data_IF_849792557030
#
_entry.id   IF_849792557030
#
_cell.length_a   1.000
_cell.length_b   1.000
_cell.length_c   1.000
_cell.angle_alpha   90.00
_cell.angle_beta   90.00
_cell.angle_gamma   90.00
#
_symmetry.space_group_name_H-M   'P 1'
#
loop_
_entity.id
_entity.type
_entity.pdbx_description
1 polymer ?
#
# COMPACT_ATOMS: atom_id res chain seq x y z
N UNK A 1 36.51 -13.40 -12.87
CA UNK A 1 35.68 -13.55 -11.83
C UNK A 1 35.52 -13.60 -10.84
N UNK A 2 36.50 -13.78 -9.82
CA UNK A 2 36.77 -13.17 -8.11
C UNK A 2 36.11 -11.65 -7.89
N UNK A 3 37.17 -11.02 -8.95
CA UNK A 3 36.80 -9.28 -8.39
C UNK A 3 35.29 -8.90 -8.33
N UNK A 4 34.32 -9.68 -9.63
CA UNK A 4 33.12 -9.20 -10.26
C UNK A 4 32.32 -9.52 -8.86
N UNK A 5 32.37 -10.73 -8.44
CA UNK A 5 31.35 -11.38 -7.15
C UNK A 5 31.69 -10.98 -5.53
N UNK A 6 32.83 -10.46 -5.43
CA UNK A 6 33.60 -10.05 -4.21
C UNK A 6 32.55 -8.24 -4.38
N UNK A 7 32.59 -7.21 -5.56
CA UNK A 7 31.93 -6.56 -5.41
C UNK A 7 30.87 -6.28 -5.01
N UNK A 8 29.90 -7.35 -6.06
CA UNK A 8 28.27 -7.89 -6.04
C UNK A 8 27.73 -7.95 -4.76
N UNK A 9 28.87 -8.73 -3.80
CA UNK A 9 28.37 -9.31 -2.65
C UNK A 9 28.63 -7.94 -1.68
N UNK A 10 29.47 -7.38 -1.64
CA UNK A 10 29.77 -6.43 -0.84
C UNK A 10 28.47 -5.11 -1.17
N UNK A 11 28.55 -4.91 -2.52
CA UNK A 11 27.31 -3.95 -2.61
C UNK A 11 26.16 -4.17 -2.33
N UNK A 12 26.12 -5.90 -2.17
CA UNK A 12 24.59 -6.13 -1.54
C UNK A 12 24.49 -5.77 0.02
N UNK A 13 25.34 -6.21 0.25
CA UNK A 13 25.31 -6.23 1.83
C UNK A 13 25.53 -4.16 2.19
N UNK A 14 26.32 -3.72 1.82
CA UNK A 14 26.72 -1.90 2.12
C UNK A 14 25.21 -1.28 1.64
N UNK A 15 24.68 -1.80 0.49
CA UNK A 15 23.17 -1.49 -0.24
C UNK A 15 22.35 -1.42 0.88
N UNK A 16 22.32 -3.02 0.73
CA UNK A 16 20.71 -2.85 2.26
C UNK A 16 21.18 -2.83 3.43
N UNK A 17 22.55 -2.38 4.01
CA UNK A 17 22.72 -1.25 5.25
C UNK A 17 22.61 0.09 4.98
N UNK A 18 22.70 0.36 4.66
CA UNK A 18 22.75 1.90 4.34
C UNK A 18 21.29 2.24 3.90
N UNK A 19 20.85 1.18 2.53
CA UNK A 19 19.60 1.20 2.39
C UNK A 19 18.16 1.51 3.62
N UNK A 20 18.86 0.81 4.51
CA UNK A 20 17.44 0.36 5.80
C UNK A 20 17.76 1.56 6.93
N UNK A 21 19.32 2.18 6.84
CA UNK A 21 19.02 3.54 7.24
C UNK A 21 19.11 4.19 7.25
N UNK A 22 18.56 4.64 5.21
CA UNK A 22 18.54 5.72 4.84
C UNK A 22 16.87 5.89 5.01
N UNK A 23 15.95 4.66 4.55
CA UNK A 23 14.76 4.28 4.42
C UNK A 23 14.06 4.81 5.99
N UNK A 24 14.62 4.41 6.77
CA UNK A 24 14.22 4.37 8.12
C UNK A 24 13.91 5.50 9.14
N UNK A 25 15.12 6.54 8.47
CA UNK A 25 15.82 7.56 9.06
C UNK A 25 15.31 8.89 7.71
N UNK A 26 16.27 8.99 7.17
CA UNK A 26 16.54 10.60 5.98
C UNK A 26 15.03 10.59 5.03
N UNK A 27 14.56 9.19 4.44
CA UNK A 27 13.38 9.54 3.71
C UNK A 27 12.07 9.69 4.27
N UNK A 28 12.08 8.50 5.30
CA UNK A 28 10.27 8.61 6.00
C UNK A 28 10.34 10.12 6.91
N UNK A 29 11.33 10.78 7.12
CA UNK A 29 11.67 12.04 8.00
C UNK A 29 10.97 13.19 6.91
N UNK A 30 11.96 13.09 5.69
CA UNK A 30 11.48 13.72 4.47
C UNK A 30 10.45 13.77 3.86
N UNK A 31 9.32 12.47 3.79
CA UNK A 31 8.21 12.19 3.15
C UNK A 31 6.66 12.72 4.47
N UNK A 32 7.45 12.36 5.51
CA UNK A 32 6.66 12.60 6.83
C UNK A 32 6.15 14.74 6.37
N UNK A 33 7.53 14.93 6.27
CA UNK A 33 7.56 16.87 6.16
C UNK A 33 7.01 17.09 5.24
N UNK A 34 6.84 16.12 4.25
CA UNK A 34 6.25 16.87 2.89
C UNK A 34 5.19 16.79 3.19
N UNK A 35 4.07 15.83 3.40
CA UNK A 35 2.92 15.46 3.67
C UNK A 35 2.09 16.58 5.05
N UNK A 36 3.08 16.95 5.84
CA UNK A 36 2.61 18.16 6.84
C UNK A 36 2.54 19.26 5.91
N UNK A 37 3.42 19.48 4.81
CA UNK A 37 3.53 20.70 4.20
C UNK A 37 2.90 20.33 2.70
N UNK A 38 1.74 19.20 2.63
CA UNK A 38 0.87 19.15 1.38
C UNK A 38 1.32 18.75 0.58
N UNK A 39 2.55 18.64 0.03
CA UNK A 39 3.88 17.71 -1.06
C UNK A 39 2.94 17.13 -2.20
N UNK A 40 3.19 17.32 -3.46
CA UNK A 40 2.15 16.88 -4.79
C UNK A 40 3.21 15.09 -4.43
N UNK A 41 2.56 14.15 -4.90
CA UNK A 41 2.80 13.08 -5.12
C UNK A 41 4.18 12.72 -5.90
N UNK A 42 4.13 13.51 -6.52
CA UNK A 42 5.18 14.08 -7.60
C UNK A 42 6.35 14.18 -7.15
N UNK A 43 6.10 15.18 -5.74
CA UNK A 43 7.54 16.00 -5.08
C UNK A 43 7.71 14.79 -4.39
N UNK A 44 6.99 14.29 -3.63
CA UNK A 44 7.51 13.02 -2.77
C UNK A 44 8.08 12.02 -3.45
N UNK A 45 7.84 11.43 -4.65
CA UNK A 45 8.46 10.68 -5.80
C UNK A 45 9.96 11.38 -5.81
N UNK A 46 9.83 12.37 -6.59
CA UNK A 46 11.16 12.68 -6.60
C UNK A 46 12.17 12.96 -5.75
N UNK A 47 12.14 13.18 -4.39
CA UNK A 47 13.17 13.01 -3.28
C UNK A 47 13.40 11.84 -3.08
N UNK A 48 12.23 10.80 -3.08
CA UNK A 48 12.88 9.65 -2.39
C UNK A 48 13.04 8.47 -3.87
N UNK A 49 13.39 9.05 -5.10
CA UNK A 49 14.18 9.08 -6.23
C UNK A 49 15.31 9.29 -6.24
N UNK A 50 15.52 10.57 -5.82
CA UNK A 50 16.78 11.27 -5.43
C UNK A 50 17.50 10.27 -4.35
N UNK A 51 16.98 10.36 -2.94
CA UNK A 51 17.77 8.94 -2.03
C UNK A 51 18.00 7.98 -2.61
N UNK A 52 16.97 6.89 -3.84
CA UNK A 52 18.01 6.07 -4.13
C UNK A 52 18.23 6.11 -4.96
N UNK A 53 18.65 6.98 -5.78
CA UNK A 53 19.59 7.11 -6.77
C UNK A 53 21.18 7.49 -5.91
N UNK A 54 21.05 7.99 -4.85
CA UNK A 54 22.27 8.53 -4.17
C UNK A 54 22.53 7.06 -3.31
N UNK A 55 22.09 6.70 -2.85
CA UNK A 55 22.19 5.52 -2.68
C UNK A 55 22.48 4.22 -3.08
N UNK A 56 22.08 4.12 -4.12
CA UNK A 56 23.00 3.39 -5.50
C UNK A 56 24.51 3.61 -5.78
N UNK A 57 24.55 4.94 -5.67
CA UNK A 57 25.59 5.52 -5.93
C UNK A 57 27.00 5.08 -4.55
N UNK A 58 26.28 5.91 -3.68
CA UNK A 58 27.30 5.58 -2.45
C UNK A 58 27.35 4.66 -2.06
N UNK A 59 26.46 3.45 -2.03
CA UNK A 59 26.68 2.01 -1.86
C UNK A 59 27.85 1.44 -2.81
N UNK A 60 27.53 1.09 -4.13
CA UNK A 60 28.60 0.79 -5.45
C UNK A 60 29.87 1.57 -5.18
N UNK A 61 30.08 2.73 -5.02
CA UNK A 61 31.28 3.31 -4.62
C UNK A 61 32.10 3.17 -3.27
N UNK A 62 31.27 2.88 -2.24
CA UNK A 62 31.62 2.11 -1.19
C UNK A 62 32.22 0.93 -1.18
N UNK A 63 31.97 -0.54 -1.83
CA UNK A 63 31.71 -1.85 -2.58
C UNK A 63 33.23 -1.64 -3.56
N UNK A 64 32.88 -0.98 -4.63
CA UNK A 64 33.67 -0.76 -5.38
C UNK A 64 35.43 -0.56 -4.95
N UNK A 65 35.63 0.28 -3.75
CA UNK A 65 36.84 0.59 -3.06
C UNK A 65 37.23 -0.28 -1.64
N UNK A 66 36.22 -0.68 -1.20
CA UNK A 66 36.01 -1.95 -0.26
C UNK A 66 36.90 -3.29 -1.24
N UNK A 67 35.91 -3.75 -1.98
CA UNK A 67 36.98 -4.67 -2.96
C UNK A 67 38.34 -4.53 -3.70
N UNK A 68 38.75 -2.73 -4.13
CA UNK A 68 39.86 -3.26 -4.00
C UNK A 68 40.91 -3.14 -3.49
N UNK A 69 40.59 -2.35 -2.00
CA UNK A 69 41.73 -2.86 -0.59
C UNK A 69 42.18 -4.42 -0.41
N UNK A 70 40.67 -5.06 -0.51
CA UNK A 70 40.62 -6.26 -0.32
C UNK A 70 41.43 -7.31 -0.82
N UNK A 71 41.61 -6.72 -2.53
CA UNK A 71 42.61 -7.41 -3.55
C UNK A 71 43.84 -6.92 -3.70
N UNK A 72 44.55 -5.83 -2.78
CA UNK A 72 45.52 -5.29 -3.01
C UNK A 72 46.30 -5.80 -2.05
N UNK A 73 46.49 -6.80 -1.55
CA UNK A 73 47.47 -7.46 -0.82
C UNK A 73 47.56 -6.62 0.72
N UNK A 74 46.96 -6.42 0.88
CA UNK A 74 46.41 -5.26 2.39
C UNK A 74 46.67 -6.81 3.63
N UNK A 75 46.90 -6.18 4.68
CA UNK A 75 47.05 -7.22 6.07
C UNK A 75 45.93 -7.64 6.32
N UNK A 76 46.05 -9.39 6.34
CA UNK A 76 44.92 -9.92 6.72
C UNK A 76 43.51 -9.16 7.43
N UNK A 77 44.20 -8.97 8.64
CA UNK A 77 42.84 -7.81 9.83
C UNK A 77 42.47 -7.02 9.16
N UNK A 78 43.17 -6.07 7.77
CA UNK A 78 42.16 -4.97 7.43
C UNK A 78 41.44 -5.98 6.00
N UNK A 79 41.96 -6.88 5.67
CA UNK A 79 40.78 -7.99 4.94
C UNK A 79 39.40 -7.83 5.40
N UNK A 80 40.41 -9.00 6.60
CA UNK A 80 38.87 -9.20 7.48
C UNK A 80 37.66 -8.00 7.79
N UNK A 81 38.33 -7.14 7.89
CA UNK A 81 37.45 -5.70 8.53
C UNK A 81 36.56 -5.46 7.88
N UNK A 82 36.89 -5.41 6.58
CA UNK A 82 36.09 -4.74 5.32
C UNK A 82 35.20 -5.83 4.60
N UNK A 83 35.40 -7.16 5.25
CA UNK A 83 34.48 -8.01 5.02
C UNK A 83 33.24 -7.79 6.14
N UNK A 84 33.81 -8.18 7.51
CA UNK A 84 32.92 -7.99 8.90
C UNK A 84 31.85 -7.24 8.77
N UNK A 85 32.60 -5.88 8.33
CA UNK A 85 31.70 -4.89 9.10
C UNK A 85 30.45 -4.48 7.96
N UNK A 86 30.41 -4.54 6.61
CA UNK A 86 29.28 -4.60 5.93
C UNK A 86 28.50 -5.94 6.06
N UNK A 87 29.35 -6.83 6.87
CA UNK A 87 28.08 -8.30 7.04
C UNK A 87 27.21 -7.92 8.59
N UNK A 88 28.26 -7.27 9.42
CA UNK A 88 27.43 -6.77 10.77
C UNK A 88 26.41 -5.75 10.96
N UNK A 89 27.12 -4.82 9.92
CA UNK A 89 26.13 -3.61 9.28
C UNK A 89 24.59 -4.21 8.86
N UNK A 90 24.58 -5.08 7.93
CA UNK A 90 23.59 -6.32 7.20
C UNK A 90 22.89 -6.69 8.36
N UNK A 91 23.61 -7.40 9.17
CA UNK A 91 22.75 -8.14 10.16
C UNK A 91 21.98 -7.18 11.14
N UNK A 92 22.15 -6.32 11.78
CA UNK A 92 22.35 -5.20 12.32
C UNK A 92 20.76 -4.65 11.43
N UNK A 93 20.52 -4.16 10.52
CA UNK A 93 19.73 -3.69 9.65
C UNK A 93 18.59 -4.83 9.85
N UNK A 94 19.16 -6.14 9.51
CA UNK A 94 18.01 -6.92 9.36
C UNK A 94 17.18 -6.83 10.93
N UNK A 95 18.00 -7.12 11.69
CA UNK A 95 17.69 -7.24 13.35
C UNK A 95 16.50 -5.61 13.81
N UNK A 96 17.14 -4.69 12.93
CA UNK A 96 16.09 -3.31 13.46
C UNK A 96 14.80 -3.40 12.50
N UNK A 97 14.76 -4.10 10.97
CA UNK A 97 13.67 -4.34 10.39
C UNK A 97 12.67 -5.48 11.55
N UNK A 98 13.25 -6.42 11.83
CA UNK A 98 12.97 -7.32 12.72
C UNK A 98 12.37 -6.99 14.09
N UNK A 99 12.52 -5.25 14.28
CA UNK A 99 12.03 -5.46 15.70
C UNK A 99 11.15 -3.86 15.20
N UNK A 100 9.38 -4.15 15.47
CA UNK A 100 8.26 -3.31 15.09
C UNK A 100 7.85 -2.36 15.69
N UNK A 101 9.17 -1.80 16.65
CA UNK A 101 9.25 -0.85 17.61
C UNK A 101 10.16 0.49 16.98
N UNK A 102 10.49 -0.14 16.51
CA UNK A 102 11.34 0.79 15.56
C UNK A 102 11.11 1.18 14.20
N UNK A 103 10.08 0.37 13.66
CA UNK A 103 9.90 0.88 12.14
C UNK A 103 8.36 1.58 12.39
N UNK A 104 7.68 1.21 13.47
CA UNK A 104 6.22 1.89 13.67
C UNK A 104 5.99 2.78 14.97
N UNK A 105 5.95 3.84 14.72
CA UNK A 105 5.50 4.85 15.53
C UNK A 105 4.32 5.62 15.49
N UNK A 106 3.31 5.14 14.97
CA UNK A 106 2.56 5.94 15.08
C UNK A 106 1.00 5.58 15.89
N UNK A 107 0.42 6.54 15.98
CA UNK A 107 -1.00 6.23 17.11
C UNK A 107 -1.76 5.84 16.79
N UNK A 108 -2.96 5.12 17.84
CA UNK A 108 -3.72 4.35 17.61
C UNK A 108 -4.85 5.27 16.90
N UNK A 109 -5.66 4.41 15.92
CA UNK A 109 -6.88 5.57 15.62
C UNK A 109 -8.37 4.41 16.21
N UNK A 110 -9.02 5.16 16.92
CA UNK A 110 -10.23 4.46 16.97
C UNK A 110 -11.19 4.53 15.81
N UNK A 111 -11.84 3.19 15.41
CA UNK A 111 -12.64 3.28 14.17
C UNK A 111 -14.00 3.04 14.72
N UNK A 112 -14.64 2.60 15.63
CA UNK A 112 -15.83 2.39 15.69
C UNK A 112 -15.90 1.74 17.44
N UNK A 113 -17.18 1.89 18.03
CA UNK A 113 -17.44 0.97 19.44
C UNK A 113 -16.98 -0.31 19.97
N UNK A 114 -16.17 -0.90 18.78
CA UNK A 114 -16.06 -2.66 19.02
C UNK A 114 -14.39 -2.46 18.16
N UNK A 115 -14.06 -1.08 17.64
CA UNK A 115 -12.64 -1.69 17.04
C UNK A 115 -11.66 -0.84 16.91
N UNK A 116 -10.34 -1.05 16.87
CA UNK A 116 -9.35 0.07 17.17
C UNK A 116 -8.59 -0.44 15.95
N UNK A 117 -7.80 0.49 15.38
CA UNK A 117 -6.39 0.19 14.13
C UNK A 117 -5.17 0.66 14.76
N UNK A 118 -3.99 0.29 14.62
CA UNK A 118 -2.99 0.91 15.30
C UNK A 118 -1.59 -0.18 14.67
N UNK A 119 -0.48 0.44 15.44
CA UNK A 119 0.74 -0.22 14.78
C UNK A 119 1.08 -2.05 15.30
N UNK A 120 1.97 -2.71 14.78
CA UNK A 120 2.14 -3.78 15.44
C UNK A 120 2.10 -3.77 16.98
N UNK A 121 1.36 -4.93 17.89
CA UNK A 121 1.08 -4.79 19.16
C UNK A 121 2.25 -5.83 20.07
N UNK A 122 3.61 -4.68 20.73
CA UNK A 122 4.34 -5.82 21.57
C UNK A 122 3.58 -6.68 22.56
N UNK A 123 4.67 -7.10 23.48
CA UNK A 123 3.95 -8.11 24.33
C UNK A 123 3.57 -6.92 25.42
N UNK A 124 3.98 -6.16 25.89
CA UNK A 124 3.66 -4.95 27.12
C UNK A 124 2.10 -4.07 25.94
N UNK A 125 1.86 -4.34 25.19
CA UNK A 125 1.26 -3.56 24.49
C UNK A 125 0.03 -4.24 24.51
N UNK A 126 0.05 -5.26 24.17
CA UNK A 126 -1.27 -6.75 24.83
C UNK A 126 -1.85 -6.79 25.82
N UNK A 127 -0.83 -6.79 27.17
CA UNK A 127 -1.25 -6.40 28.41
C UNK A 127 -1.94 -5.30 28.35
N UNK A 128 -1.42 -4.36 28.18
CA UNK A 128 -2.76 -2.71 28.07
C UNK A 128 -3.92 -3.27 27.39
N UNK A 129 -3.81 -3.49 26.11
CA UNK A 129 -4.97 -3.99 25.43
C UNK A 129 -6.15 -5.03 26.71
N UNK A 130 -5.31 -6.27 27.14
CA UNK A 130 -6.00 -6.44 27.94
C UNK A 130 -6.95 -5.85 29.00
N UNK A 131 -5.88 -4.88 29.39
CA UNK A 131 -6.73 -4.08 30.68
C UNK A 131 -7.58 -3.27 29.91
N UNK A 132 -7.40 -2.53 28.67
CA UNK A 132 -8.32 -1.35 28.17
C UNK A 132 -9.84 -2.51 27.54
N UNK A 133 -9.84 -3.65 28.02
CA UNK A 133 -10.98 -5.32 27.70
C UNK A 133 -11.19 -5.20 26.33
N UNK A 134 -9.77 -5.28 25.62
CA UNK A 134 -9.70 -5.62 24.10
C UNK A 134 -10.09 -7.44 24.05
N UNK A 135 -10.38 -8.27 23.49
CA UNK A 135 -10.69 -9.77 23.49
C UNK A 135 -10.40 -10.39 22.49
N UNK A 136 -9.61 -9.24 21.46
CA UNK A 136 -8.81 -10.19 20.05
C UNK A 136 -8.43 -9.49 19.62
N UNK A 137 -6.78 -9.75 18.84
CA UNK A 137 -6.10 -9.13 17.66
C UNK A 137 -6.54 -9.85 16.55
N UNK A 138 -6.30 -8.38 15.65
CA UNK A 138 -6.65 -9.02 14.24
C UNK A 138 -5.71 -8.67 13.55
N UNK A 139 -4.33 -9.65 12.93
CA UNK A 139 -3.21 -9.33 12.33
C UNK A 139 -3.49 -9.39 10.83
N UNK A 140 -3.27 -8.65 10.15
CA UNK A 140 -2.87 -8.19 8.77
C UNK A 140 -1.75 -9.14 7.99
N UNK A 141 -0.99 -9.98 8.77
CA UNK A 141 0.27 -9.90 8.40
C UNK A 141 0.37 -11.29 7.42
N UNK A 142 0.85 -11.86 6.85
CA UNK A 142 0.71 -13.08 5.47
C UNK A 142 1.95 -13.75 5.94
N UNK A 143 1.91 -15.18 5.79
CA UNK A 143 2.64 -15.55 5.73
C UNK A 143 4.06 -16.17 5.00
N UNK A 144 3.86 -15.67 3.62
CA UNK A 144 4.51 -15.43 2.48
C UNK A 144 5.53 -14.36 2.34
N UNK A 145 5.24 -13.63 3.13
CA UNK A 145 6.11 -12.41 3.22
C UNK A 145 7.05 -12.62 4.22
N UNK A 146 8.44 -13.36 3.67
CA UNK A 146 9.63 -13.73 4.09
C UNK A 146 10.83 -12.77 3.94
N UNK A 147 11.49 -12.58 4.50
CA UNK A 147 11.46 -13.01 6.57
C UNK A 147 10.53 -13.02 7.75
N UNK A 148 10.11 -11.62 7.04
CA UNK A 148 9.55 -10.63 8.71
C UNK A 148 8.39 -11.02 8.85
N UNK A 149 7.18 -11.51 8.29
CA UNK A 149 5.93 -11.52 8.90
C UNK A 149 5.95 -12.57 9.56
N UNK A 150 6.03 -13.61 8.99
CA UNK A 150 6.09 -15.67 9.37
C UNK A 150 6.32 -15.20 10.88
N UNK A 151 8.12 -14.84 11.08
CA UNK A 151 8.15 -14.22 12.43
C UNK A 151 7.28 -13.76 13.45
N UNK A 152 6.61 -12.67 12.83
CA UNK A 152 6.35 -11.87 13.66
C UNK A 152 4.83 -12.21 14.21
N UNK A 153 4.55 -13.48 13.18
CA UNK A 153 3.42 -13.69 13.60
C UNK A 153 3.20 -15.31 14.37
N UNK A 154 4.61 -15.49 14.26
CA UNK A 154 5.09 -16.20 15.43
C UNK A 154 4.73 -15.94 16.89
N UNK A 155 5.40 -14.47 17.19
CA UNK A 155 5.82 -14.02 18.10
C UNK A 155 4.54 -13.50 19.02
N UNK A 156 3.48 -13.09 17.34
CA UNK A 156 1.83 -12.31 18.07
C UNK A 156 1.17 -14.30 18.96
N UNK A 157 1.16 -14.95 17.99
CA UNK A 157 0.98 -16.02 18.72
C UNK A 157 1.25 -16.47 20.32
N UNK A 158 2.56 -16.40 20.62
CA UNK A 158 2.95 -16.80 21.82
C UNK A 158 2.51 -15.36 22.82
N UNK A 159 2.79 -14.16 22.71
CA UNK A 159 2.63 -13.21 23.12
C UNK A 159 1.03 -12.59 23.60
N UNK A 160 -0.14 -13.18 22.55
CA UNK A 160 -1.53 -13.52 22.23
C UNK A 160 -1.76 -14.21 23.56
N UNK A 161 -0.97 -15.36 22.99
CA UNK A 161 -2.09 -16.74 24.33
C UNK A 161 -0.89 -16.27 25.96
N UNK A 162 0.02 -15.60 25.83
CA UNK A 162 0.18 -15.02 27.07
C UNK A 162 -0.58 -13.84 28.17
N UNK A 163 -1.08 -13.03 27.27
CA UNK A 163 -1.86 -11.91 27.45
C UNK A 163 -3.24 -12.15 27.77
N UNK A 164 -3.30 -13.70 26.96
CA UNK A 164 -5.31 -13.93 27.64
C UNK A 164 -5.88 -13.27 26.51
N UNK A 165 -5.73 -12.73 25.26
CA UNK A 165 -5.92 -12.39 24.14
C UNK A 165 -6.05 -12.90 22.58
N UNK A 166 -7.48 -13.28 22.67
CA UNK A 166 -7.59 -13.93 21.10
C UNK A 166 -6.52 -13.54 19.90
N UNK A 167 -5.83 -14.18 19.17
CA UNK A 167 -5.24 -13.76 17.90
C UNK A 167 -6.62 -14.62 16.36
N UNK A 168 -6.77 -13.59 15.73
CA UNK A 168 -7.30 -13.94 14.54
C UNK A 168 -6.27 -13.32 13.35
N UNK A 169 -5.88 -14.59 12.41
CA UNK A 169 -5.00 -14.46 11.60
C UNK A 169 -5.99 -13.76 9.67
N UNK A 170 -5.98 -12.78 9.64
CA UNK A 170 -6.84 -12.32 8.25
C UNK A 170 -5.58 -11.70 7.40
N UNK A 171 -4.57 -12.56 6.37
CA UNK A 171 -3.50 -12.31 6.19
C UNK A 171 -3.89 -11.40 4.60
N UNK A 172 -3.35 -10.11 4.77
CA UNK A 172 -3.32 -9.38 3.29
C UNK A 172 -2.71 -9.48 3.08
N UNK A 173 -2.56 -9.17 1.35
CA UNK A 173 -1.12 -8.64 0.58
C UNK A 173 -1.20 -7.57 0.21
N UNK A 174 0.31 -7.17 0.26
CA UNK A 174 -0.27 -5.42 0.39
C UNK A 174 0.06 -5.38 -1.34
N UNK A 175 0.11 -6.11 -2.16
CA UNK A 175 0.14 -5.88 -3.39
C UNK A 175 -0.64 -6.97 -4.83
N UNK A 176 -1.72 -7.65 -4.07
CA UNK A 176 -2.22 -8.32 -5.07
C UNK A 176 -3.65 -8.62 -4.93
N UNK A 177 -4.44 -8.70 -5.84
CA UNK A 177 -5.96 -8.76 -5.48
C UNK A 177 -5.92 -10.19 -5.34
N UNK A 178 -5.57 -10.78 -4.95
CA UNK A 178 -5.81 -12.75 -3.70
C UNK A 178 -5.88 -12.09 -2.41
N UNK A 179 -6.89 -11.61 -2.39
CA UNK A 179 -7.48 -11.23 -0.75
C UNK A 179 -8.56 -11.20 -0.90
N UNK A 180 -9.60 -11.95 -1.82
CA UNK A 180 -10.86 -12.12 -1.73
C UNK A 180 -11.65 -13.31 -0.33
N UNK A 181 -10.77 -14.34 -0.38
CA UNK A 181 -10.84 -15.13 0.77
C UNK A 181 -11.02 -14.10 2.21
N UNK A 182 -9.94 -13.21 2.47
CA UNK A 182 -9.42 -12.58 3.96
C UNK A 182 -10.69 -11.65 3.80
N UNK A 183 -11.26 -10.98 3.01
CA UNK A 183 -11.99 -9.96 2.98
C UNK A 183 -13.23 -10.38 3.56
N UNK A 184 -13.51 -11.57 2.50
CA UNK A 184 -14.72 -12.11 3.20
C UNK A 184 -14.63 -12.71 4.81
N UNK A 185 -13.59 -13.46 5.24
CA UNK A 185 -13.38 -13.70 6.56
C UNK A 185 -13.07 -12.42 7.11
N UNK A 186 -12.84 -10.98 6.99
CA UNK A 186 -13.11 -10.07 7.79
C UNK A 186 -13.95 -9.32 7.98
N UNK A 187 -14.73 -9.87 6.70
CA UNK A 187 -16.77 -9.04 6.29
C UNK A 187 -17.22 -9.97 7.54
N UNK A 188 -17.39 -11.26 7.59
CA UNK A 188 -18.09 -12.33 8.31
C UNK A 188 -17.88 -12.11 9.52
N UNK A 189 -16.54 -11.70 10.25
CA UNK A 189 -15.65 -11.44 11.67
C UNK A 189 -16.62 -10.03 12.05
N UNK A 190 -16.60 -8.94 11.31
CA UNK A 190 -17.09 -7.77 11.73
C UNK A 190 -18.67 -7.91 12.15
N UNK A 191 -19.64 -8.45 10.83
CA UNK A 191 -20.93 -8.94 10.91
C UNK A 191 -21.09 -9.39 12.26
N UNK A 192 -20.83 -10.34 12.95
CA UNK A 192 -20.74 -10.95 14.37
C UNK A 192 -19.85 -10.74 15.51
N UNK A 193 -19.08 -9.26 15.15
CA UNK A 193 -18.11 -9.09 16.30
C UNK A 193 -18.94 -8.91 17.39
N UNK A 194 -18.42 -9.65 18.69
CA UNK A 194 -18.74 -9.57 19.71
C UNK A 194 -17.39 -9.30 20.74
N UNK A 195 -17.64 -7.68 21.20
CA UNK A 195 -16.26 -7.26 22.07
C UNK A 195 -15.35 -6.25 21.42
N UNK A 196 -14.06 -5.83 21.99
CA UNK A 196 -13.40 -5.22 21.48
C UNK A 196 -12.09 -5.59 20.98
N UNK A 197 -11.98 -5.17 19.53
CA UNK A 197 -10.88 -5.83 18.51
C UNK A 197 -10.23 -4.84 18.46
N UNK A 198 -8.99 -5.36 18.00
CA UNK A 198 -7.58 -4.57 17.69
C UNK A 198 -7.24 -5.31 16.09
N UNK A 199 -7.07 -3.97 15.39
CA UNK A 199 -6.56 -4.66 13.62
C UNK A 199 -5.28 -4.03 13.67
N UNK A 200 -4.32 -4.71 13.14
CA UNK A 200 -2.88 -3.86 12.77
C UNK A 200 -2.25 -5.01 11.63
N UNK A 201 -1.36 -4.14 11.02
CA UNK A 201 -0.80 -5.02 9.62
C UNK A 201 0.90 -4.06 10.46
N UNK A 202 2.08 -4.75 9.53
CA UNK A 202 3.15 -4.82 9.50
C UNK A 202 3.39 -2.96 9.49
N UNK A 203 3.21 -2.69 8.38
CA UNK A 203 3.65 -1.17 8.46
C UNK A 203 2.69 0.29 8.59
N UNK A 204 1.17 -0.80 8.98
CA UNK A 204 0.29 0.46 9.38
C UNK A 204 -0.57 1.01 7.97
N UNK A 205 -0.53 1.32 6.75
CA UNK A 205 -0.84 2.35 5.74
C UNK A 205 -2.18 1.62 4.65
N UNK A 206 -1.37 0.63 3.46
CA UNK A 206 -2.55 0.23 2.47
C UNK A 206 -3.28 -0.95 3.15
N UNK A 207 -2.59 -1.92 3.61
CA UNK A 207 -3.55 -3.07 4.29
C UNK A 207 -4.75 -2.54 5.42
N UNK A 208 -4.08 -1.80 6.09
CA UNK A 208 -4.99 -1.33 7.62
C UNK A 208 -5.91 -0.06 7.36
N UNK A 209 -6.23 0.89 6.22
CA UNK A 209 -6.78 1.22 5.31
C UNK A 209 -7.91 1.02 4.79
N UNK A 210 -7.37 -0.46 4.06
CA UNK A 210 -8.53 -1.54 3.37
C UNK A 210 -9.35 -2.20 4.70
N UNK A 211 -8.70 -2.42 5.34
CA UNK A 211 -9.32 -3.41 6.40
C UNK A 211 -10.36 -1.89 7.08
N UNK A 212 -9.88 -0.75 7.19
CA UNK A 212 -10.78 0.42 7.92
C UNK A 212 -12.23 0.02 7.01
N UNK A 213 -11.58 0.88 6.32
CA UNK A 213 -12.77 0.75 5.11
C UNK A 213 -14.23 -0.47 5.26
N UNK A 214 -13.47 -1.52 4.99
CA UNK A 214 -14.65 -3.04 5.05
C UNK A 214 -15.10 -2.84 6.50
N UNK A 215 -14.45 -2.57 7.86
CA UNK A 215 -14.95 -2.38 8.59
C UNK A 215 -16.12 -1.66 9.14
N UNK A 216 -15.94 0.04 8.31
CA UNK A 216 -16.80 1.15 8.74
C UNK A 216 -18.07 0.54 7.89
N UNK A 217 -17.73 -0.33 6.61
CA UNK A 217 -18.66 -0.59 5.89
C UNK A 217 -19.78 -1.51 6.06
N UNK A 218 -19.30 -2.28 7.19
CA UNK A 218 -20.41 -3.54 7.56
C UNK A 218 -20.48 -3.28 9.05
N UNK A 219 -20.34 -1.90 9.75
CA UNK A 219 -20.52 -1.35 10.75
C UNK A 219 -21.53 -0.76 10.98
N UNK A 220 -22.11 -0.10 9.63
CA UNK A 220 -23.46 0.84 8.98
C UNK A 220 -23.32 2.11 10.41
N UNK A 221 -22.24 2.89 10.64
CA UNK A 221 -21.81 4.07 11.63
C UNK A 221 -21.61 4.96 10.50
N UNK A 222 -21.78 5.96 10.67
CA UNK A 222 -21.70 7.46 9.37
C UNK A 222 -19.79 7.72 9.59
N UNK A 223 -19.53 8.02 8.19
CA UNK A 223 -18.24 8.23 8.21
C UNK A 223 -17.79 9.23 8.76
N UNK A 224 -18.14 9.84 10.26
CA UNK A 224 -17.62 11.25 10.63
C UNK A 224 -15.93 10.97 10.42
N UNK A 225 -15.77 12.25 9.97
CA UNK A 225 -14.51 12.58 9.48
C UNK A 225 -13.31 12.28 9.60
N UNK A 226 -13.16 10.89 9.48
CA UNK A 226 -11.69 10.46 10.41
C UNK A 226 -10.58 10.63 9.57
N UNK A 227 -9.80 11.38 9.75
CA UNK A 227 -8.78 11.45 8.58
C UNK A 227 -8.10 10.29 8.08
N UNK A 228 -8.68 9.67 6.76
CA UNK A 228 -8.25 9.27 5.98
C UNK A 228 -6.47 9.41 5.66
N UNK A 229 -5.55 8.49 6.14
CA UNK A 229 -4.59 8.22 5.70
C UNK A 229 -4.16 7.71 5.03
N UNK A 230 -5.56 7.07 3.77
CA UNK A 230 -5.33 6.59 2.87
C UNK A 230 -4.44 7.60 1.71
N UNK A 231 -3.94 7.15 0.50
CA UNK A 231 -3.43 8.02 -0.61
C UNK A 231 -4.75 8.38 -1.26
N UNK A 232 -5.00 9.64 -1.67
CA UNK A 232 -5.96 10.50 -2.31
C UNK A 232 -5.69 10.43 -4.06
N UNK A 233 -6.90 10.25 -4.26
CA UNK A 233 -6.37 10.71 -6.18
C UNK A 233 -5.75 12.36 -6.34
N UNK A 234 -6.36 13.00 -5.19
CA UNK A 234 -6.13 14.64 -5.11
C UNK A 234 -4.54 14.50 -5.03
N UNK A 235 -3.85 13.74 -4.81
CA UNK A 235 -2.78 13.92 -4.16
C UNK A 235 -1.53 13.29 -5.33
N UNK A 236 -1.74 12.70 -6.45
CA UNK A 236 -1.44 12.11 -7.90
C UNK A 236 -1.98 12.69 -9.16
N UNK A 237 -0.85 13.13 -10.04
CA UNK A 237 -1.16 13.00 -11.59
C UNK A 237 -1.25 12.41 -12.69
N UNK A 238 -0.80 11.27 -11.89
CA UNK A 238 -0.53 10.26 -12.80
C UNK A 238 -0.81 8.63 -12.21
N UNK A 239 -1.44 8.00 -13.09
CA UNK A 239 -1.14 6.00 -13.05
C UNK A 239 -0.64 5.77 -14.11
N UNK A 240 0.03 4.40 -13.70
CA UNK A 240 1.11 4.08 -14.59
C UNK A 240 0.42 3.82 -16.75
N UNK A 241 -0.55 4.19 -16.72
CA UNK A 241 -1.08 4.15 -18.11
C UNK A 241 -1.96 5.20 -18.41
N UNK A 242 -1.19 6.10 -17.94
CA UNK A 242 -1.89 7.94 -18.37
C UNK A 242 -2.30 9.06 -17.00
N UNK A 243 -2.62 9.83 -17.41
CA UNK A 243 -2.82 11.15 -16.24
C UNK A 243 -4.25 10.79 -15.65
N UNK A 244 -4.18 11.54 -14.29
CA UNK A 244 -5.52 11.65 -13.66
C UNK A 244 -5.76 12.97 -13.70
N UNK A 245 -6.92 12.74 -14.04
CA UNK A 245 -8.28 14.13 -14.07
C UNK A 245 -8.68 14.43 -12.41
N UNK A 246 -8.94 15.68 -12.15
CA UNK A 246 -9.57 15.89 -11.29
C UNK A 246 -11.31 16.29 -12.14
N UNK A 247 -12.41 16.03 -11.98
CA UNK A 247 -13.61 16.13 -12.76
C UNK A 247 -14.24 17.27 -12.14
N UNK A 248 -14.91 16.76 -10.37
CA UNK A 248 -15.48 17.70 -9.56
C UNK A 248 -15.17 17.37 -8.35
N UNK A 249 -15.78 17.57 -7.11
CA UNK A 249 -15.42 17.50 -6.32
C UNK A 249 -15.69 15.75 -6.10
N UNK A 250 -14.92 15.04 -5.57
CA UNK A 250 -14.89 13.74 -5.25
C UNK A 250 -15.67 12.89 -6.76
N UNK A 251 -15.31 13.51 -7.69
CA UNK A 251 -15.37 12.65 -8.61
C UNK A 251 -13.78 12.70 -9.25
N UNK A 252 -13.30 11.81 -10.31
CA UNK A 252 -12.36 11.75 -10.84
C UNK A 252 -12.34 11.04 -12.13
N UNK A 253 -11.38 11.36 -13.04
CA UNK A 253 -11.32 10.15 -14.08
C UNK A 253 -9.49 10.15 -14.36
N UNK A 254 -9.77 8.75 -14.69
CA UNK A 254 -7.86 8.38 -14.14
C UNK A 254 -7.96 7.26 -15.98
N UNK A 255 -6.84 6.77 -16.06
CA UNK A 255 -6.61 5.80 -17.03
C UNK A 255 -6.84 4.85 -16.06
N UNK A 256 -6.85 3.13 -16.90
CA UNK A 256 -7.40 1.67 -16.29
C UNK A 256 -6.91 1.64 -14.68
N UNK A 257 -7.16 1.85 -13.58
CA UNK A 257 -6.07 1.35 -12.56
C UNK A 257 -5.30 -0.01 -13.05
N UNK A 258 -4.13 -0.25 -12.19
CA UNK A 258 -3.25 -1.50 -11.48
C UNK A 258 -4.15 -1.72 -10.46
N UNK A 259 -3.95 -3.37 -10.05
CA UNK A 259 -4.33 -3.96 -8.88
C UNK A 259 -4.21 -3.20 -7.79
N UNK A 260 -2.84 -2.47 -7.57
CA UNK A 260 -1.76 -1.87 -6.41
C UNK A 260 -2.58 -0.68 -6.80
N UNK A 261 -3.14 0.21 -7.65
CA UNK A 261 -3.56 1.66 -7.77
C UNK A 261 -4.97 1.47 -7.33
N UNK A 262 -5.74 0.37 -7.41
CA UNK A 262 -7.10 -0.04 -7.34
C UNK A 262 -7.13 -0.10 -5.91
N UNK A 263 -6.28 -0.87 -5.24
CA UNK A 263 -5.69 -1.09 -3.37
C UNK A 263 -5.68 0.01 -3.09
N UNK A 264 -4.67 1.12 -3.22
CA UNK A 264 -4.07 2.06 -2.80
C UNK A 264 -4.48 3.27 -2.85
N UNK A 265 -5.65 3.46 -3.92
CA UNK A 265 -6.24 5.37 -4.12
C UNK A 265 -7.53 5.17 -4.62
N UNK A 266 -8.09 3.95 -4.61
CA UNK A 266 -9.59 3.59 -5.03
C UNK A 266 -10.42 2.69 -3.80
N UNK A 267 -9.75 1.68 -3.35
CA UNK A 267 -10.74 1.03 -2.07
C UNK A 267 -10.58 1.65 -0.60
N UNK A 268 -8.75 1.81 -0.68
CA UNK A 268 -8.65 2.53 0.53
C UNK A 268 -8.82 4.03 1.11
N UNK A 269 -8.86 5.02 -0.31
CA UNK A 269 -9.80 6.03 -0.14
C UNK A 269 -11.44 5.77 0.39
N UNK A 270 -12.05 4.72 0.11
CA UNK A 270 -13.38 4.76 -0.05
C UNK A 270 -13.89 5.23 -1.31
N UNK A 271 -14.19 4.82 -2.79
CA UNK A 271 -14.61 5.08 -3.24
C UNK A 271 -15.43 4.07 -3.55
N UNK A 272 -17.09 4.34 -3.90
CA UNK A 272 -18.18 3.69 -3.51
C UNK A 272 -18.60 3.25 -4.72
N UNK A 273 -18.39 3.22 -5.93
CA UNK A 273 -18.51 3.99 -7.58
C UNK A 273 -17.22 3.93 -8.44
N UNK A 274 -17.41 2.68 -9.33
CA UNK A 274 -16.42 2.50 -10.21
C UNK A 274 -17.48 2.68 -11.87
N UNK A 275 -16.92 3.44 -12.80
CA UNK A 275 -17.19 3.63 -14.35
C UNK A 275 -16.51 3.07 -15.26
N UNK A 276 -16.48 2.26 -15.56
CA UNK A 276 -15.50 2.05 -17.29
C UNK A 276 -16.35 2.51 -18.37
N UNK A 277 -15.67 2.82 -19.08
CA UNK A 277 -15.84 3.62 -20.55
C UNK A 277 -15.54 2.21 -21.28
N UNK A 278 -15.62 1.68 -21.85
CA UNK A 278 -15.16 0.84 -22.92
C UNK A 278 -15.86 0.17 -24.24
N UNK A 279 -15.25 -0.10 -25.40
CA UNK A 279 -15.77 -0.52 -26.48
C UNK A 279 -16.55 -1.90 -26.04
N UNK A 280 -17.62 -2.01 -26.13
CA UNK A 280 -18.24 -3.83 -26.11
C UNK A 280 -17.65 -4.51 -26.81
N UNK A 281 -17.22 -4.07 -28.06
CA UNK A 281 -17.42 -4.26 -29.43
C UNK A 281 -15.82 -5.28 -29.82
N UNK A 282 -14.47 -5.00 -28.69
CA UNK A 282 -13.46 -5.45 -28.98
C UNK A 282 -13.02 -6.52 -28.52
N UNK A 283 -12.50 -7.41 -28.81
CA UNK A 283 -11.97 -8.57 -28.42
C UNK A 283 -11.41 -8.91 -27.26
N UNK A 284 -12.03 -9.59 -26.39
CA UNK A 284 -11.28 -9.67 -24.38
C UNK A 284 -11.64 -8.42 -23.76
N UNK A 285 -12.27 -7.49 -23.86
CA UNK A 285 -12.61 -6.52 -23.34
C UNK A 285 -14.24 -7.17 -22.65
N UNK A 286 -14.73 -8.20 -22.56
CA UNK A 286 -15.93 -8.63 -21.83
C UNK A 286 -15.25 -9.65 -20.52
N UNK A 287 -13.80 -10.16 -20.87
CA UNK A 287 -13.29 -10.93 -19.75
C UNK A 287 -12.47 -10.14 -18.80
N UNK A 288 -11.81 -9.01 -19.53
CA UNK A 288 -11.37 -8.08 -18.73
C UNK A 288 -12.57 -7.39 -17.81
N UNK A 289 -13.79 -7.10 -18.02
CA UNK A 289 -14.87 -6.40 -17.62
C UNK A 289 -15.41 -7.57 -16.48
N UNK A 290 -15.51 -9.11 -16.49
CA UNK A 290 -15.58 -9.68 -15.76
C UNK A 290 -14.80 -10.31 -14.68
N UNK A 291 -12.87 -9.83 -14.91
CA UNK A 291 -11.89 -9.74 -14.10
C UNK A 291 -12.36 -8.42 -12.94
N UNK A 292 -12.40 -7.37 -13.62
CA UNK A 292 -12.66 -6.32 -13.06
C UNK A 292 -13.72 -6.25 -11.59
N UNK A 293 -14.73 -6.65 -12.47
CA UNK A 293 -16.02 -6.60 -11.41
C UNK A 293 -16.11 -8.10 -9.99
N UNK A 294 -15.25 -9.12 -10.60
CA UNK A 294 -14.96 -10.23 -9.69
C UNK A 294 -14.44 -9.51 -8.31
N UNK A 295 -13.55 -9.08 -8.48
CA UNK A 295 -12.50 -8.56 -7.26
C UNK A 295 -13.51 -7.03 -6.60
N UNK A 296 -13.88 -6.32 -7.40
CA UNK A 296 -15.06 -4.90 -7.01
C UNK A 296 -15.94 -5.61 -6.01
N UNK A 297 -16.91 -6.72 -6.78
CA UNK A 297 -17.80 -6.97 -5.57
C UNK A 297 -17.21 -7.27 -4.33
N UNK A 298 -15.89 -8.04 -4.25
CA UNK A 298 -15.72 -8.47 -2.54
C UNK A 298 -15.69 -7.24 -1.79
N UNK A 299 -15.10 -6.14 -2.58
CA UNK A 299 -15.11 -4.56 -1.77
C UNK A 299 -16.60 -4.36 -1.78
N UNK A 300 -17.42 -4.69 -2.64
CA UNK A 300 -18.79 -3.66 -2.47
C UNK A 300 -18.51 -2.06 -3.35
N UNK A 301 -17.89 -2.46 -4.11
CA UNK A 301 -18.10 -1.22 -4.97
C UNK A 301 -18.71 -1.55 -6.25
N UNK A 302 -19.68 -0.38 -6.10
CA UNK A 302 -20.09 -0.49 -7.84
C UNK A 302 -19.80 -0.22 -9.12
N UNK A 303 -19.76 -1.61 -9.70
CA UNK A 303 -19.21 -1.13 -10.97
C UNK A 303 -20.15 -0.58 -12.29
N UNK A 304 -19.70 -0.03 -13.19
CA UNK A 304 -21.00 0.19 -14.10
C UNK A 304 -20.29 0.14 -15.37
N UNK A 305 -20.34 -0.32 -16.76
CA UNK A 305 -19.60 -0.28 -17.46
C UNK A 305 -20.39 0.57 -18.60
N UNK A 306 -20.33 1.43 -18.99
CA UNK A 306 -20.74 2.56 -20.37
C UNK A 306 -20.16 2.07 -21.15
N UNK A 307 -20.68 1.56 -22.77
CA UNK A 307 -20.32 1.01 -24.40
C UNK A 307 -20.28 2.40 -24.49
N UNK A 308 -19.50 2.58 -25.22
CA UNK A 308 -18.54 3.71 -26.03
C UNK A 308 -18.97 3.24 -27.34
N UNK A 309 -18.71 2.18 -28.00
CA UNK A 309 -19.13 1.72 -29.55
C UNK A 309 -17.81 2.05 -30.37
N UNK A 310 -18.08 1.39 -31.38
CA UNK A 310 -16.45 1.72 -32.52
C UNK A 310 -16.19 2.89 -33.14
N UNK A 311 -17.43 3.27 -33.28
CA UNK A 311 -17.80 4.59 -33.90
C UNK A 311 -17.94 6.17 -32.74
N UNK A 312 -17.27 6.60 -31.97
CA UNK A 312 -16.93 7.44 -30.67
C UNK A 312 -18.37 8.97 -31.65
N UNK A 313 -19.57 8.68 -31.30
CA UNK A 313 -20.19 9.63 -31.23
C UNK A 313 -20.72 10.36 -30.24
N UNK A 314 -19.97 12.03 -30.45
CA UNK A 314 -20.36 13.17 -30.07
C UNK A 314 -21.80 12.99 -28.38
N UNK A 315 -22.56 12.93 -29.76
CA UNK A 315 -24.04 12.46 -29.19
C UNK A 315 -24.24 11.61 -27.97
N UNK A 316 -23.99 10.33 -28.50
CA UNK A 316 -23.58 9.18 -27.10
C UNK A 316 -22.98 9.66 -25.96
N UNK A 317 -21.40 10.12 -26.11
CA UNK A 317 -20.60 10.66 -25.16
C UNK A 317 -21.09 11.46 -24.34
N UNK A 318 -21.91 12.36 -25.29
CA UNK A 318 -22.55 13.41 -23.87
C UNK A 318 -23.62 12.98 -22.99
N UNK A 319 -24.61 12.11 -23.78
CA UNK A 319 -25.18 11.11 -23.08
C UNK A 319 -24.79 10.83 -21.66
N UNK A 320 -23.83 9.74 -21.87
CA UNK A 320 -22.73 8.91 -21.18
C UNK A 320 -22.03 10.02 -20.11
N UNK A 321 -21.74 11.35 -20.67
CA UNK A 321 -20.77 11.95 -19.47
C UNK A 321 -22.28 12.74 -18.48
N UNK A 322 -23.67 13.22 -19.22
CA UNK A 322 -24.59 13.03 -18.09
C UNK A 322 -24.96 12.79 -17.29
N UNK A 323 -25.16 11.27 -17.86
CA UNK A 323 -25.65 10.25 -17.09
C UNK A 323 -24.83 9.62 -15.56
N UNK A 324 -22.93 10.23 -16.13
CA UNK A 324 -21.88 10.26 -14.94
C UNK A 324 -21.98 11.12 -14.07
N UNK A 325 -22.59 12.87 -14.39
CA UNK A 325 -22.44 13.71 -13.73
C UNK A 325 -23.52 13.44 -12.68
N UNK A 326 -24.81 12.73 -12.74
CA UNK A 326 -26.14 12.13 -12.15
C UNK A 326 -25.77 11.40 -11.05
N UNK A 327 -24.63 10.57 -11.28
CA UNK A 327 -24.58 9.42 -10.33
C UNK A 327 -23.74 9.77 -9.09
N UNK A 328 -24.23 9.01 -7.86
CA UNK A 328 -23.72 9.30 -6.47
C UNK A 328 -22.39 9.26 -6.57
N UNK A 329 -21.44 10.20 -5.40
CA UNK A 329 -19.90 10.40 -5.31
C UNK A 329 -19.65 9.79 -3.72
N UNK A 330 -18.59 9.26 -3.67
CA UNK A 330 -17.13 9.69 -4.19
C UNK A 330 -17.30 8.92 -5.81
N UNK A 331 -16.78 9.02 -6.64
CA UNK A 331 -17.01 8.17 -8.03
C UNK A 331 -15.62 8.30 -9.16
N UNK A 332 -15.06 7.48 -9.69
CA UNK A 332 -13.85 6.92 -10.50
C UNK A 332 -14.56 6.05 -11.66
N UNK A 333 -14.14 7.65 -13.02
CA UNK A 333 -14.71 7.16 -13.88
C UNK A 333 -13.11 6.66 -15.03
N UNK A 334 -12.67 5.68 -15.64
CA UNK A 334 -11.87 5.34 -16.33
C UNK A 334 -11.93 4.87 -17.74
N UNK A 335 -10.95 5.16 -18.17
CA UNK A 335 -11.00 4.25 -19.83
C UNK A 335 -9.79 3.08 -19.93
N UNK A 336 -9.28 2.92 -20.67
CA UNK A 336 -8.13 1.84 -20.83
C UNK A 336 -6.72 2.73 -20.69
N UNK A 337 -6.93 3.75 -21.54
CA UNK A 337 -5.77 4.94 -20.99
C UNK A 337 -5.86 6.23 -21.06
N UNK A 338 -5.56 7.47 -20.55
CA UNK A 338 -6.15 8.41 -20.62
C UNK A 338 -5.86 9.55 -22.02
N UNK A 339 -4.86 8.92 -22.89
CA UNK A 339 -4.60 9.63 -24.39
C UNK A 339 -5.80 8.95 -25.24
N UNK A 340 -6.51 8.43 -24.95
CA UNK A 340 -7.39 7.81 -26.13
C UNK A 340 -8.37 8.59 -26.36
N UNK A 341 -8.97 8.62 -27.54
CA UNK A 341 -10.14 9.64 -28.52
C UNK A 341 -11.27 9.64 -27.90
N UNK A 342 -11.58 8.59 -26.82
CA UNK A 342 -12.71 8.34 -26.05
C UNK A 342 -12.87 9.13 -24.76
N UNK A 343 -11.45 9.30 -24.12
CA UNK A 343 -11.25 9.90 -22.82
C UNK A 343 -10.61 11.33 -23.29
N UNK A 344 -10.28 11.63 -24.23
CA UNK A 344 -10.53 13.01 -24.37
C UNK A 344 -11.34 13.70 -25.10
N UNK A 345 -12.51 12.73 -25.86
CA UNK A 345 -13.96 13.52 -25.87
C UNK A 345 -14.97 13.17 -24.59
N UNK A 346 -14.80 12.92 -24.02
CA UNK A 346 -15.41 12.32 -22.46
C UNK A 346 -15.03 13.28 -21.79
N UNK A 347 -13.58 13.60 -21.58
CA UNK A 347 -13.10 15.07 -20.73
C UNK A 347 -13.21 16.54 -21.04
N UNK A 348 -13.55 16.42 -22.27
CA UNK A 348 -14.32 17.49 -23.10
C UNK A 348 -15.95 18.16 -22.79
N UNK A 349 -16.46 17.26 -22.55
CA UNK A 349 -18.15 16.82 -22.93
C UNK A 349 -18.78 17.05 -21.25
N UNK A 350 -17.54 16.25 -20.16
CA UNK A 350 -17.63 16.27 -18.89
C UNK A 350 -17.69 17.55 -18.40
N UNK A 351 -16.72 18.99 -18.60
CA UNK A 351 -16.38 19.77 -18.71
C UNK A 351 -17.92 20.47 -18.78
#
# INVERSE_FOLDING_TARGET
MKKTVTILALWLFWGFALGTFILLGPVRKTVDYGREHQWSGQQENLVVFGFMSLLVILSFTIALFSSKYILSGSSKVKKGSLIAIPLLAAAFSLSLLLNPKYVNSKEQDRLSEGFTIGPYPTEEKLEELKDEGYTTVISLLHPAIVPFEPKLLSEERENTAKAGIKLINIPLLPWISDNEESIKMLRDLVKNAKGKYYVHCYLGKDRVNVAKQIILQESKKPINELQTFARSLDSIQTFERGEVFKLEDKAFFTPMPTKEEYLSYIIAAGYKQVVALKNLNEPGVQEGINEELGWLMAYKINFKVFNTGDNISEERMKKIADSIKAMPKPLVVHTFRSDQPEAELFLRLYK
#
